data_IF_482302207498
#
_entry.id   IF_482302207498
#
_cell.length_a   1.000
_cell.length_b   1.000
_cell.length_c   1.000
_cell.angle_alpha   90.00
_cell.angle_beta   90.00
_cell.angle_gamma   90.00
#
_symmetry.space_group_name_H-M   'P 1'
#
loop_
_entity.id
_entity.type
_entity.pdbx_description
1 polymer ?
#
# COMPACT_ATOMS: atom_id res chain seq x y z
N UNK A 1 -11.94 6.78 15.86
CA UNK A 1 -13.36 7.08 14.72
C UNK A 1 -13.14 5.38 14.19
N UNK A 2 -14.58 5.62 13.53
CA UNK A 2 -14.78 4.16 13.06
C UNK A 2 -14.57 4.03 11.66
N UNK A 3 -13.97 2.85 10.93
CA UNK A 3 -13.26 3.20 9.63
C UNK A 3 -14.42 2.26 8.41
N UNK A 4 -14.90 3.12 7.62
CA UNK A 4 -16.34 2.17 6.58
C UNK A 4 -15.46 0.77 6.51
N UNK A 5 -16.35 0.11 6.30
CA UNK A 5 -16.56 -1.43 6.12
C UNK A 5 -15.54 -2.18 4.89
N UNK A 6 -14.82 -3.10 5.28
CA UNK A 6 -13.96 -3.34 3.96
C UNK A 6 -12.61 -2.51 4.44
N UNK A 7 -12.31 -1.45 4.85
CA UNK A 7 -11.36 -0.45 4.69
C UNK A 7 -10.23 -1.40 5.86
N UNK A 8 -8.97 -1.37 5.45
CA UNK A 8 -7.47 -1.85 6.10
C UNK A 8 -6.78 -0.42 6.17
N UNK A 9 -6.50 -0.37 7.67
CA UNK A 9 -5.71 -0.10 8.70
C UNK A 9 -4.43 -0.24 8.44
N UNK A 10 -3.65 1.03 8.01
CA UNK A 10 -1.98 0.26 8.30
C UNK A 10 -0.95 1.56 8.93
N UNK A 11 -0.64 1.33 9.88
CA UNK A 11 -0.44 2.09 11.01
C UNK A 11 0.53 2.12 11.69
N UNK A 12 1.67 2.77 12.25
CA UNK A 12 2.77 2.35 13.32
C UNK A 12 2.52 3.47 14.31
N UNK A 13 1.85 3.16 15.21
CA UNK A 13 1.74 4.19 16.60
C UNK A 13 2.49 5.27 17.04
N UNK A 14 3.55 4.07 17.54
CA UNK A 14 4.97 4.89 17.58
C UNK A 14 5.96 6.06 16.82
N UNK A 15 4.93 5.80 15.61
CA UNK A 15 5.87 7.06 14.78
C UNK A 15 4.79 8.02 14.07
N UNK A 16 3.27 7.76 15.11
CA UNK A 16 2.41 8.64 14.25
C UNK A 16 1.78 8.77 12.65
N UNK A 17 2.37 7.50 12.32
CA UNK A 17 2.10 6.99 11.30
C UNK A 17 0.97 6.64 10.82
N UNK A 18 0.14 6.50 10.35
CA UNK A 18 -1.26 6.25 9.17
C UNK A 18 -1.93 5.82 8.08
N UNK A 19 -2.29 4.91 7.27
CA UNK A 19 -2.67 5.20 6.28
C UNK A 19 -3.76 4.41 6.15
N UNK A 20 -4.94 4.70 5.56
CA UNK A 20 -6.42 3.93 5.75
C UNK A 20 -6.43 3.43 3.60
N UNK A 21 -7.12 2.48 3.70
CA UNK A 21 -7.19 2.02 2.71
C UNK A 21 -8.43 1.51 2.30
N UNK A 22 -9.67 2.69 1.80
CA UNK A 22 -10.92 2.00 1.56
C UNK A 22 -11.24 1.54 0.28
N UNK A 23 -9.97 0.77 -0.32
CA UNK A 23 -10.39 0.41 -1.62
C UNK A 23 -10.62 -1.22 -1.92
N UNK A 24 -12.41 -1.37 -1.94
CA UNK A 24 -12.97 -2.47 -1.88
C UNK A 24 -12.24 -3.92 -2.27
N UNK A 25 -12.42 -4.65 -0.91
CA UNK A 25 -12.05 -5.87 -1.67
C UNK A 25 -10.01 -6.22 -1.18
N UNK A 26 -9.79 -4.82 -0.41
CA UNK A 26 -8.38 -5.14 -0.49
C UNK A 26 -7.97 -6.20 1.15
N UNK A 27 -9.13 -6.04 1.86
CA UNK A 27 -9.03 -6.70 3.32
C UNK A 27 -9.39 -8.03 2.87
N UNK A 28 -10.25 -8.37 2.21
CA UNK A 28 -10.51 -10.13 1.38
C UNK A 28 -8.93 -10.52 0.81
N UNK A 29 -8.69 -9.23 -0.64
CA UNK A 29 -7.50 -9.67 -1.09
C UNK A 29 -6.10 -10.33 -0.01
N UNK A 30 -5.86 -9.28 1.23
CA UNK A 30 -4.87 -9.87 2.28
C UNK A 30 -5.23 -11.26 3.21
N UNK A 31 -6.52 -11.38 3.31
CA UNK A 31 -6.93 -12.64 3.81
C UNK A 31 -7.06 -14.19 2.86
N UNK A 32 -6.83 -13.66 1.64
CA UNK A 32 -7.26 -14.77 1.04
C UNK A 32 -6.02 -15.52 -0.32
N UNK A 33 -5.40 -14.22 -0.69
CA UNK A 33 -4.60 -14.15 -1.68
C UNK A 33 -2.49 -13.82 -1.20
N UNK A 34 -3.00 -12.62 -0.26
CA UNK A 34 -1.66 -12.32 -0.21
C UNK A 34 -0.61 -13.79 0.62
N UNK A 35 0.57 -13.58 0.15
CA UNK A 35 1.43 -14.76 0.89
C UNK A 35 1.63 -14.43 2.57
N UNK A 36 1.71 -14.98 3.76
CA UNK A 36 1.68 -14.48 4.85
C UNK A 36 3.12 -13.17 5.18
N UNK A 37 2.48 -12.83 6.28
CA UNK A 37 3.50 -12.08 6.68
C UNK A 37 4.78 -12.11 6.64
N UNK A 38 5.18 -13.02 7.17
CA UNK A 38 6.87 -13.93 7.78
C UNK A 38 7.62 -14.10 5.92
N UNK A 39 6.36 -14.26 4.83
CA UNK A 39 6.81 -14.69 3.68
C UNK A 39 8.31 -14.15 3.02
N UNK A 40 8.49 -13.32 3.03
CA UNK A 40 9.65 -11.83 2.89
C UNK A 40 10.05 -11.33 3.90
N UNK A 41 11.19 -10.81 4.04
CA UNK A 41 12.11 -10.07 5.14
C UNK A 41 11.65 -8.66 4.94
N UNK A 42 11.25 -7.94 5.84
CA UNK A 42 10.74 -6.50 6.25
C UNK A 42 12.30 -5.56 5.02
N UNK A 43 13.29 -5.83 5.17
CA UNK A 43 14.03 -5.19 4.06
C UNK A 43 13.75 -5.63 2.51
N UNK A 44 13.35 -6.58 2.07
CA UNK A 44 12.84 -7.12 0.91
C UNK A 44 11.51 -6.10 0.83
N UNK A 45 10.21 -5.87 1.96
CA UNK A 45 9.32 -4.95 1.65
C UNK A 45 9.57 -3.79 1.58
N UNK A 46 10.64 -3.36 2.20
CA UNK A 46 10.76 -1.72 2.43
C UNK A 46 11.60 -1.29 1.19
N UNK A 47 12.44 -1.72 0.32
CA UNK A 47 12.81 -2.22 -1.00
C UNK A 47 11.85 -1.92 -2.09
N UNK A 48 11.11 -2.84 -1.88
CA UNK A 48 10.13 -2.66 -3.20
C UNK A 48 9.09 -1.44 -2.69
N UNK A 49 8.45 -1.16 -1.25
CA UNK A 49 7.81 -0.28 -1.12
C UNK A 49 8.34 1.19 -1.38
N UNK A 50 9.55 0.98 -1.66
CA UNK A 50 10.26 2.84 -1.77
C UNK A 50 9.97 2.63 -3.89
N UNK A 51 9.84 1.37 -4.29
CA UNK A 51 9.52 1.82 -5.47
C UNK A 51 8.50 1.98 -6.20
N UNK A 52 7.44 1.23 -5.34
CA UNK A 52 6.09 1.36 -5.92
C UNK A 52 5.44 2.75 -5.21
N UNK A 53 5.69 3.31 -3.87
CA UNK A 53 5.37 4.47 -3.35
C UNK A 53 5.61 5.77 -4.13
N UNK A 54 6.65 5.40 -4.98
CA UNK A 54 8.13 6.55 -6.27
C UNK A 54 6.67 6.29 -7.57
N UNK A 55 6.26 5.38 -7.96
CA UNK A 55 5.70 5.13 -8.83
C UNK A 55 4.42 5.68 -8.64
N UNK A 56 3.88 5.02 -7.83
CA UNK A 56 2.31 5.85 -6.73
C UNK A 56 2.08 7.38 -7.30
N UNK A 57 3.19 7.79 -6.72
CA UNK A 57 3.42 9.41 -6.66
C UNK A 57 3.16 10.31 -7.71
N UNK A 58 4.28 9.26 -8.71
CA UNK A 58 4.18 9.66 -9.76
C UNK A 58 2.75 10.09 -10.69
N UNK A 59 2.16 8.51 -10.71
CA UNK A 59 0.53 8.75 -11.08
C UNK A 59 -0.41 9.29 -10.58
N UNK A 60 -0.41 9.62 -9.10
CA UNK A 60 -1.30 10.46 -8.04
C UNK A 60 -1.32 12.17 -8.76
N UNK A 61 -0.25 12.31 -9.13
CA UNK A 61 0.22 13.94 -9.61
C UNK A 61 -0.23 13.94 -10.75
N UNK A 62 -0.16 12.93 -12.16
CA UNK A 62 -0.64 13.11 -13.27
C UNK A 62 -2.53 12.78 -13.45
N UNK A 63 -3.48 12.97 -13.02
CA UNK A 63 -4.51 12.62 -13.31
C UNK A 63 -5.00 13.07 -14.80
N UNK A 64 -4.47 13.96 -15.35
CA UNK A 64 -4.97 13.76 -16.65
C UNK A 64 -4.34 12.54 -17.70
N UNK A 65 -3.59 11.92 -17.08
CA UNK A 65 -2.75 10.71 -17.97
C UNK A 65 -3.27 9.13 -17.32
N UNK A 66 -3.45 9.50 -15.80
CA UNK A 66 -3.58 8.65 -14.51
C UNK A 66 -4.96 8.10 -14.27
N UNK A 67 -5.81 7.13 -14.16
CA UNK A 67 -6.84 7.21 -13.41
C UNK A 67 -7.26 7.31 -12.24
N UNK A 68 -7.94 8.72 -11.67
CA UNK A 68 -8.28 8.93 -10.75
C UNK A 68 -8.47 8.64 -9.19
N UNK A 69 -9.52 7.28 -10.18
CA UNK A 69 -10.16 6.45 -9.35
C UNK A 69 -9.42 5.44 -8.89
N UNK A 70 -8.36 5.16 -9.74
CA UNK A 70 -7.45 4.08 -8.76
C UNK A 70 -6.35 4.53 -8.18
N UNK A 71 -5.40 6.03 -8.26
CA UNK A 71 -4.47 7.01 -7.84
C UNK A 71 -5.24 8.21 -7.09
N UNK A 72 -5.63 7.70 -6.36
CA UNK A 72 -5.99 8.77 -5.46
C UNK A 72 -5.38 9.94 -4.63
N UNK A 73 -4.45 9.62 -3.77
CA UNK A 73 -4.06 10.71 -2.78
C UNK A 73 -2.47 9.91 -3.26
N UNK A 74 -1.90 10.71 -2.99
CA UNK A 74 -0.22 10.59 -2.62
C UNK A 74 0.32 10.02 -1.08
N UNK A 75 1.23 8.78 -1.53
CA UNK A 75 1.49 8.12 -0.22
C UNK A 75 2.68 8.61 0.56
N UNK A 76 2.71 9.04 1.81
CA UNK A 76 4.04 9.64 2.48
C UNK A 76 4.87 8.99 3.00
N UNK A 77 5.65 8.15 2.49
CA UNK A 77 6.51 7.39 3.12
C UNK A 77 7.81 7.31 2.72
N UNK A 78 8.75 8.06 3.87
CA UNK A 78 10.20 8.26 4.13
C UNK A 78 11.05 6.64 3.88
N UNK A 79 11.70 6.50 2.70
CA UNK A 79 12.41 5.48 3.03
C UNK A 79 13.47 5.06 4.04
N UNK A 80 13.84 6.40 4.55
CA UNK A 80 15.02 6.05 5.43
C UNK A 80 14.40 5.55 7.10
N UNK A 81 12.84 5.54 6.92
CA UNK A 81 12.62 5.51 8.37
C UNK A 81 12.16 3.70 8.84
N UNK A 82 12.46 3.39 9.79
CA UNK A 82 11.59 2.21 9.83
C UNK A 82 10.32 1.82 10.28
N UNK A 83 8.79 1.91 9.32
CA UNK A 83 8.01 1.73 9.90
C UNK A 83 7.20 0.45 10.78
N UNK A 84 8.45 -0.59 10.46
CA UNK A 84 7.99 -2.14 11.51
C UNK A 84 7.74 -3.19 9.83
N UNK A 85 7.46 -4.00 10.24
CA UNK A 85 7.13 -5.25 9.10
C UNK A 85 5.53 -5.23 9.05
N UNK A 86 4.96 -4.73 9.94
CA UNK A 86 3.35 -4.87 9.51
C UNK A 86 3.03 -3.93 8.78
N UNK A 87 3.55 -2.26 8.76
CA UNK A 87 3.03 -1.26 7.71
C UNK A 87 4.05 -1.87 6.34
N UNK A 88 4.94 -2.32 6.38
CA UNK A 88 5.90 -2.52 4.88
C UNK A 88 5.22 -4.07 4.39
N UNK A 89 4.73 -4.65 4.95
CA UNK A 89 4.07 -6.28 4.47
C UNK A 89 2.30 -5.36 4.08
N UNK A 90 2.00 -5.17 4.94
CA UNK A 90 0.12 -4.30 4.19
C UNK A 90 0.56 -3.45 2.54
N UNK A 91 1.59 -2.68 3.46
CA UNK A 91 1.82 -1.44 1.91
C UNK A 91 2.07 -2.06 0.59
N UNK A 92 2.89 -3.35 0.64
CA UNK A 92 3.66 -4.32 -0.57
C UNK A 92 2.48 -4.81 -0.60
N UNK A 93 1.25 -5.13 -0.05
CA UNK A 93 0.31 -6.23 -0.92
C UNK A 93 -0.79 -5.42 -1.55
N UNK A 94 -0.84 -3.80 -0.74
CA UNK A 94 -1.49 -3.28 -1.53
C UNK A 94 -1.53 -3.08 -2.88
N UNK A 95 0.00 -2.51 -3.52
CA UNK A 95 0.24 -2.84 -4.56
C UNK A 95 -0.05 -3.55 -5.27
N UNK A 96 0.31 -4.47 -4.78
CA UNK A 96 0.07 -6.06 -5.33
C UNK A 96 -1.41 -6.32 -5.94
N UNK A 97 -2.32 -6.25 -4.96
CA UNK A 97 -3.49 -5.93 -5.03
C UNK A 97 -4.10 -4.89 -6.13
N UNK A 98 -3.36 -4.00 -6.09
CA UNK A 98 -4.10 -2.82 -7.25
C UNK A 98 -3.34 -3.52 -8.52
N UNK A 99 -2.03 -4.39 -8.56
CA UNK A 99 -1.78 -4.79 -9.63
C UNK A 99 -3.22 -6.21 -10.22
N UNK A 100 -3.00 -6.86 -9.17
CA UNK A 100 -4.41 -7.52 -9.10
C UNK A 100 -5.57 -7.21 -9.81
N UNK A 101 -6.44 -6.49 -9.42
CA UNK A 101 -7.70 -5.79 -9.40
C UNK A 101 -7.93 -5.19 -10.84
N UNK A 102 -6.97 -4.14 -10.78
CA UNK A 102 -6.97 -3.23 -11.49
C UNK A 102 -5.92 -3.77 -12.96
N UNK A 103 -5.30 -4.68 -12.99
CA UNK A 103 -4.51 -4.99 -13.94
C UNK A 103 -3.24 -3.66 -14.59
N UNK A 104 -2.93 -3.31 -13.28
CA UNK A 104 -1.86 -1.99 -13.30
C UNK A 104 -0.22 -3.22 -13.06
N UNK A 105 0.72 -2.47 -13.64
CA UNK A 105 2.17 -2.68 -13.68
C UNK A 105 2.51 -1.87 -12.53
N UNK A 106 3.35 -2.42 -11.85
CA UNK A 106 4.74 -1.38 -11.10
C UNK A 106 5.48 -2.49 -11.22
N UNK A 107 6.93 -1.67 -11.03
CA UNK A 107 7.98 -2.10 -11.73
C UNK A 107 8.73 -4.12 -11.05
#
# INVERSE_FOLDING_TARGET
MQLPDGAVRIANEELEYELIIIDIGFETYLATIAKPESYYSQEYYELKNKLYVFEWNVRARNPLRYNNAIYENEINYDSAIDYGLEVNYKLFNYFKFVEHKYKQRFY
#
